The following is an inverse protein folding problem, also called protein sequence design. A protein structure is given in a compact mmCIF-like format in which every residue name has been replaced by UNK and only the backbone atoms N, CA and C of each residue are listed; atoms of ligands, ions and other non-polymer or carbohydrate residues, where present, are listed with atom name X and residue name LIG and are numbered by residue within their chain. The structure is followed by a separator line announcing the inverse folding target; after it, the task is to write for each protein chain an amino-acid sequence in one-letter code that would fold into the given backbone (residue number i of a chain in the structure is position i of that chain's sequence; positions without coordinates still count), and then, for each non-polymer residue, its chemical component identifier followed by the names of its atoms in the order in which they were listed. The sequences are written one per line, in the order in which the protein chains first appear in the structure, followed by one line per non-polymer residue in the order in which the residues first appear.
data_IF_057974621628
#
_entry.id   IF_057974621628
#
_cell.length_a   1.000
_cell.length_b   1.000
_cell.length_c   1.000
_cell.angle_alpha   90.00
_cell.angle_beta   90.00
_cell.angle_gamma   90.00
#
_symmetry.space_group_name_H-M   'P 1'
#
loop_
_entity.id
_entity.type
_entity.pdbx_description
1 polymer ?
#
# COMPACT_ATOMS: atom_id res chain seq x y z
N UNK A 1 2.25 70.37 -16.49
CA UNK A 1 3.82 70.01 -15.88
C UNK A 1 4.24 68.28 -16.66
N UNK A 2 5.00 68.92 -17.55
CA UNK A 2 5.64 67.69 -18.11
C UNK A 2 6.85 66.98 -17.12
N UNK A 3 6.69 65.92 -17.17
CA UNK A 3 7.51 65.12 -16.47
C UNK A 3 9.16 64.97 -17.12
N UNK A 4 10.53 65.46 -16.94
CA UNK A 4 11.36 65.40 -17.14
C UNK A 4 11.79 63.89 -17.39
N UNK A 5 12.45 63.68 -18.77
CA UNK A 5 13.12 61.93 -18.03
C UNK A 5 13.55 61.70 -17.45
N UNK A 6 14.54 62.70 -16.75
CA UNK A 6 14.72 62.65 -15.24
C UNK A 6 14.06 62.29 -14.08
N UNK A 7 12.92 62.17 -14.18
CA UNK A 7 12.03 61.92 -13.31
C UNK A 7 11.73 60.48 -13.27
N UNK A 8 11.31 59.97 -14.68
CA UNK A 8 10.89 59.04 -15.35
C UNK A 8 12.17 57.85 -15.09
N UNK A 9 13.30 58.28 -15.28
CA UNK A 9 14.38 57.39 -14.84
C UNK A 9 14.87 57.46 -13.22
N UNK A 10 14.91 58.33 -12.55
CA UNK A 10 15.07 58.02 -11.15
C UNK A 10 13.82 57.32 -10.42
N UNK A 11 12.50 57.64 -10.98
CA UNK A 11 11.65 56.59 -10.68
C UNK A 11 11.91 55.39 -10.93
N UNK A 12 12.53 54.73 -11.86
CA UNK A 12 12.84 53.63 -12.81
C UNK A 12 13.63 53.22 -11.67
N UNK A 13 15.00 53.80 -11.75
CA UNK A 13 15.95 53.54 -10.47
C UNK A 13 15.37 53.07 -9.54
N UNK A 14 14.75 54.31 -8.51
CA UNK A 14 13.92 53.84 -7.30
C UNK A 14 13.41 52.80 -7.62
N UNK A 15 12.53 52.31 -8.28
CA UNK A 15 11.76 51.10 -8.27
C UNK A 15 12.54 49.36 -7.98
N UNK A 16 14.03 49.58 -9.18
CA UNK A 16 14.62 48.36 -9.41
C UNK A 16 14.75 48.34 -7.65
N UNK A 17 15.59 49.16 -6.87
CA UNK A 17 16.37 49.66 -6.21
C UNK A 17 15.72 48.62 -5.06
N UNK A 18 14.69 49.33 -4.92
CA UNK A 18 13.82 48.61 -4.08
C UNK A 18 13.23 46.95 -4.44
N UNK A 19 12.82 46.80 -5.21
CA UNK A 19 12.98 45.64 -5.92
C UNK A 19 13.62 44.47 -5.37
N UNK A 20 15.26 45.22 -5.15
CA UNK A 20 16.22 44.37 -5.13
C UNK A 20 16.72 44.10 -3.92
N UNK A 21 16.23 45.41 -3.05
CA UNK A 21 16.22 45.09 -1.47
C UNK A 21 15.46 44.33 -0.55
N UNK A 22 14.03 44.31 -1.37
CA UNK A 22 12.96 43.38 -1.04
C UNK A 22 13.05 42.16 -1.40
N UNK A 23 14.05 41.84 -2.64
CA UNK A 23 14.44 40.44 -2.87
C UNK A 23 15.68 39.88 -2.39
N UNK A 24 16.43 40.79 -1.61
CA UNK A 24 17.55 40.58 -0.67
C UNK A 24 17.19 40.68 0.80
N UNK A 25 16.06 41.09 1.01
CA UNK A 25 15.72 41.11 2.58
C UNK A 25 15.10 39.58 2.72
N UNK A 26 13.96 39.34 1.43
CA UNK A 26 13.53 38.00 1.47
C UNK A 26 14.70 37.28 1.53
N UNK A 27 15.48 37.41 0.43
CA UNK A 27 16.24 36.24 0.29
C UNK A 27 17.04 35.79 1.74
N UNK A 28 17.38 36.75 2.46
CA UNK A 28 17.99 36.84 4.06
C UNK A 28 16.79 36.32 5.03
N UNK A 29 15.82 36.68 4.58
CA UNK A 29 14.81 35.98 5.57
C UNK A 29 14.96 34.68 5.69
N UNK A 30 14.78 34.05 4.30
CA UNK A 30 14.42 32.76 3.85
C UNK A 30 15.78 31.79 4.50
N UNK A 31 17.33 32.69 4.14
CA UNK A 31 18.23 32.22 4.72
C UNK A 31 18.48 32.09 5.87
N UNK A 32 17.69 32.99 6.57
CA UNK A 32 18.16 33.16 8.54
C UNK A 32 16.99 31.97 8.73
N UNK A 33 16.23 32.19 8.35
CA UNK A 33 14.64 31.01 8.56
C UNK A 33 15.74 29.59 8.54
N UNK A 34 16.47 29.55 7.31
CA UNK A 34 17.71 28.43 7.09
C UNK A 34 18.18 28.26 8.11
N UNK A 35 18.13 26.32 8.52
CA UNK A 35 18.86 25.26 9.26
C UNK A 35 19.74 25.43 10.43
N UNK A 36 20.53 26.79 10.31
CA UNK A 36 21.78 26.86 11.40
C UNK A 36 21.50 27.51 12.05
N UNK A 37 20.11 28.37 13.06
CA UNK A 37 19.87 29.03 13.93
C UNK A 37 18.83 28.47 14.73
N UNK A 38 17.77 27.48 13.60
CA UNK A 38 16.75 26.75 14.54
C UNK A 38 17.46 24.97 14.80
N UNK A 39 16.24 24.57 14.59
CA UNK A 39 15.98 23.12 15.03
C UNK A 39 16.39 22.15 13.91
N UNK A 40 16.73 23.19 12.87
CA UNK A 40 17.20 22.13 11.55
C UNK A 40 18.63 21.19 11.56
N UNK A 41 18.90 21.00 12.39
CA UNK A 41 20.15 19.93 12.76
C UNK A 41 19.82 19.31 13.17
N UNK A 42 18.59 18.45 12.47
CA UNK A 42 17.98 17.04 13.51
C UNK A 42 17.93 16.14 11.65
N UNK A 43 18.14 17.10 10.70
CA UNK A 43 18.62 16.36 9.39
C UNK A 43 20.24 15.73 9.75
N UNK A 44 21.02 16.06 10.41
CA UNK A 44 22.30 15.19 10.62
C UNK A 44 22.64 14.26 11.46
N UNK A 45 21.31 14.09 12.42
CA UNK A 45 20.73 13.18 13.42
C UNK A 45 19.89 12.16 12.64
N UNK A 46 19.06 12.52 11.69
CA UNK A 46 18.14 11.36 11.32
C UNK A 46 18.91 10.27 10.99
N UNK A 47 18.82 8.81 11.01
CA UNK A 47 19.51 7.90 10.79
C UNK A 47 19.26 7.58 9.55
N UNK A 48 20.31 7.40 8.61
CA UNK A 48 19.63 6.99 7.20
C UNK A 48 20.53 5.66 6.43
N UNK A 49 19.41 4.75 5.77
CA UNK A 49 18.71 5.25 5.13
C UNK A 49 16.93 4.79 6.29
N UNK A 50 15.78 5.69 6.02
CA UNK A 50 14.93 5.19 6.84
C UNK A 50 15.05 3.82 7.26
N UNK A 51 14.57 3.42 8.41
CA UNK A 51 14.72 1.74 8.65
C UNK A 51 13.59 1.25 7.72
N UNK A 52 12.21 2.02 7.41
CA UNK A 52 11.03 1.44 6.88
C UNK A 52 10.86 2.64 6.32
N UNK A 53 9.82 2.21 5.29
CA UNK A 53 8.81 2.93 3.73
C UNK A 53 7.55 2.64 3.62
N UNK A 54 6.96 1.61 4.87
CA UNK A 54 5.48 1.74 4.93
C UNK A 54 4.66 2.69 4.50
N UNK A 55 3.82 2.46 3.66
CA UNK A 55 2.73 3.36 3.31
C UNK A 55 1.31 3.19 3.44
N UNK A 56 0.92 1.73 3.68
CA UNK A 56 -0.24 1.27 3.90
C UNK A 56 -1.01 1.59 5.28
N UNK A 57 -2.32 1.53 4.88
CA UNK A 57 -2.93 0.99 6.90
C UNK A 57 -2.23 0.12 7.36
N UNK A 58 -2.90 0.08 8.59
CA UNK A 58 -2.39 -0.82 9.62
C UNK A 58 -3.70 -1.69 10.57
N UNK A 59 -3.04 -2.37 10.91
CA UNK A 59 -4.21 -2.98 12.23
C UNK A 59 -3.42 -3.06 13.37
N UNK A 60 -3.88 -1.98 14.31
CA UNK A 60 -3.26 -1.82 15.53
C UNK A 60 -3.75 -2.00 16.36
N UNK A 61 -4.27 -3.36 16.66
CA UNK A 61 -4.31 -4.55 17.58
C UNK A 61 -3.80 -5.41 17.43
N UNK A 62 -3.11 -5.86 18.71
CA UNK A 62 -2.13 -7.37 18.90
C UNK A 62 -2.84 -8.26 19.30
N UNK A 63 -2.69 -9.83 19.08
CA UNK A 63 -3.37 -10.86 19.28
C UNK A 63 -4.31 -10.84 20.71
N UNK A 64 -3.77 -10.34 22.01
CA UNK A 64 -3.69 -10.07 23.43
C UNK A 64 -4.78 -8.70 23.26
N UNK A 65 -4.98 -8.23 22.34
CA UNK A 65 -6.17 -6.65 22.26
C UNK A 65 -4.98 -5.49 23.08
N UNK A 66 -3.72 -5.96 22.84
CA UNK A 66 -3.40 -4.38 23.38
C UNK A 66 -3.32 -3.73 22.18
N UNK A 67 -2.76 -2.26 22.27
CA UNK A 67 -2.78 -1.48 20.87
C UNK A 67 -1.65 -1.45 20.42
N UNK A 68 -1.00 -1.25 19.19
CA UNK A 68 0.03 -0.97 18.70
C UNK A 68 0.47 0.49 18.53
N UNK A 69 1.80 1.00 18.81
CA UNK A 69 2.68 1.81 18.65
C UNK A 69 3.18 2.00 17.83
N UNK A 70 3.79 1.95 16.83
CA UNK A 70 4.39 1.57 16.00
C UNK A 70 3.75 1.78 14.33
N UNK A 71 4.10 2.17 13.41
CA UNK A 71 3.84 2.10 12.04
C UNK A 71 3.79 0.86 11.41
N UNK A 72 5.37 0.48 11.33
CA UNK A 72 5.49 -1.27 10.82
C UNK A 72 4.86 -1.76 11.43
N UNK A 73 4.91 -2.12 12.74
CA UNK A 73 4.59 -2.94 13.54
C UNK A 73 3.01 -3.21 13.21
N UNK A 74 2.03 -1.96 12.87
CA UNK A 74 0.60 -2.09 12.27
C UNK A 74 0.60 -2.53 10.69
N UNK A 75 1.18 -2.13 10.42
CA UNK A 75 1.40 -2.49 8.80
C UNK A 75 1.64 -4.18 8.36
N UNK A 76 2.55 -4.20 9.33
CA UNK A 76 3.40 -5.88 9.19
C UNK A 76 2.20 -6.40 9.81
N UNK A 77 1.46 -6.08 10.39
CA UNK A 77 0.29 -7.18 11.60
C UNK A 77 -0.81 -6.99 10.30
N UNK A 78 -1.58 -5.53 9.54
CA UNK A 78 -2.59 -5.89 8.42
C UNK A 78 -1.76 -7.25 7.66
N UNK A 79 -0.62 -7.18 6.99
CA UNK A 79 -0.17 -8.20 6.27
C UNK A 79 -0.21 -9.59 6.86
N UNK A 80 -0.10 -9.69 7.87
CA UNK A 80 0.05 -11.27 8.78
C UNK A 80 -1.50 -11.30 8.84
N UNK A 81 -2.39 -10.63 9.09
CA UNK A 81 -3.81 -10.74 9.43
C UNK A 81 -4.93 -11.28 7.83
N UNK A 82 -4.12 -10.43 6.51
CA UNK A 82 -4.46 -11.38 4.95
C UNK A 82 -3.67 -12.50 4.89
N UNK A 83 -2.45 -12.88 5.65
CA UNK A 83 -1.58 -14.29 5.29
C UNK A 83 -2.29 -15.60 6.44
N UNK A 84 -2.65 -14.92 7.39
CA UNK A 84 -3.73 -15.62 8.21
C UNK A 84 -5.03 -16.41 7.34
N UNK A 85 -5.98 -15.31 7.16
CA UNK A 85 -7.10 -15.20 6.71
C UNK A 85 -6.93 -16.19 5.25
N UNK A 86 -5.77 -16.29 4.65
CA UNK A 86 -5.34 -17.01 3.59
C UNK A 86 -5.12 -18.11 3.82
N UNK A 87 -4.59 -18.50 4.80
CA UNK A 87 -3.95 -20.13 5.65
C UNK A 87 -2.35 -19.75 4.94
N UNK A 88 -1.70 -18.82 4.75
CA UNK A 88 -0.40 -19.03 4.52
C UNK A 88 1.03 -19.26 5.53
N UNK A 89 0.56 -19.15 6.86
CA UNK A 89 1.51 -18.54 8.18
C UNK A 89 1.18 -19.62 8.63
N UNK A 90 -0.09 -20.42 8.71
CA UNK A 90 -0.46 -21.72 9.71
C UNK A 90 0.58 -22.97 9.75
N UNK A 91 0.64 -23.69 11.09
CA UNK A 91 1.67 -24.61 11.02
C UNK A 91 1.59 -25.95 10.05
N UNK A 92 2.45 -25.95 9.11
CA UNK A 92 2.01 -26.98 8.06
C UNK A 92 2.98 -28.13 8.54
N UNK A 93 2.08 -29.68 8.63
CA UNK A 93 3.42 -30.86 9.04
C UNK A 93 4.85 -30.70 7.87
N UNK A 94 4.61 -30.38 7.09
CA UNK A 94 5.58 -31.18 5.93
C UNK A 94 5.45 -29.60 4.84
N UNK A 95 6.77 -29.56 4.23
CA UNK A 95 6.88 -28.30 2.61
C UNK A 95 5.75 -28.58 2.12
N UNK A 96 5.16 -27.56 1.32
CA UNK A 96 3.81 -27.47 0.24
C UNK A 96 4.37 -27.97 -0.79
N UNK A 97 3.82 -27.83 -1.95
CA UNK A 97 4.33 -27.47 -3.39
C UNK A 97 5.00 -26.65 -4.11
N UNK A 98 5.13 -25.70 -4.69
CA UNK A 98 5.44 -24.16 -4.58
C UNK A 98 4.70 -23.32 -4.55
N UNK A 99 5.32 -22.08 -4.27
CA UNK A 99 4.75 -20.95 -4.16
C UNK A 99 4.58 -19.91 -5.63
N UNK A 100 3.88 -19.23 -5.23
CA UNK A 100 4.56 -17.91 -6.31
C UNK A 100 3.15 -17.12 -5.49
N UNK A 101 3.49 -15.64 -5.58
CA UNK A 101 2.84 -14.44 -5.36
C UNK A 101 2.81 -13.67 -6.68
N UNK A 102 2.01 -13.28 -6.89
CA UNK A 102 1.86 -11.86 -7.88
C UNK A 102 1.29 -10.57 -6.84
N UNK A 103 2.10 -9.52 -5.90
CA UNK A 103 2.04 -8.42 -5.59
C UNK A 103 1.91 -6.95 -6.50
N UNK A 104 0.37 -6.90 -6.57
CA UNK A 104 0.34 -5.53 -7.36
C UNK A 104 0.05 -3.87 -5.89
N UNK A 105 1.09 -2.88 -6.27
CA UNK A 105 1.41 -2.30 -5.30
C UNK A 105 2.29 -2.74 -4.11
N UNK A 106 3.31 -2.80 -4.41
CA UNK A 106 4.28 -3.55 -3.54
C UNK A 106 5.05 -2.64 -2.49
N UNK A 107 5.22 -1.14 -2.96
CA UNK A 107 5.70 0.27 -2.50
C UNK A 107 6.91 0.12 -2.66
N UNK A 108 7.72 0.43 -1.55
CA UNK A 108 9.27 0.26 -1.28
C UNK A 108 9.71 -0.84 -0.91
N UNK A 109 8.62 -1.94 -0.84
CA UNK A 109 9.80 -3.29 -0.42
C UNK A 109 9.09 -3.85 0.87
N UNK A 110 8.74 -2.75 1.83
CA UNK A 110 9.02 -3.14 3.10
C UNK A 110 7.85 -4.54 3.22
N UNK A 111 6.98 -4.62 2.77
CA UNK A 111 5.90 -5.66 2.45
C UNK A 111 6.14 -6.79 2.04
N UNK A 112 6.77 -6.63 0.96
CA UNK A 112 7.69 -8.10 -0.02
C UNK A 112 8.59 -8.37 1.37
N UNK A 113 9.06 -7.87 2.04
CA UNK A 113 10.44 -8.40 2.86
C UNK A 113 9.31 -9.20 4.13
N UNK A 114 8.77 -7.98 4.51
CA UNK A 114 7.46 -8.74 5.72
C UNK A 114 6.74 -9.89 4.99
N UNK A 115 6.63 -10.27 3.90
CA UNK A 115 5.71 -10.91 3.55
C UNK A 115 7.08 -12.57 3.54
N UNK A 116 7.75 -12.22 2.87
CA UNK A 116 8.76 -13.46 2.90
C UNK A 116 9.37 -14.19 4.61
N UNK A 117 9.14 -13.42 5.07
CA UNK A 117 9.75 -13.09 6.50
C UNK A 117 8.84 -14.38 7.27
N UNK A 118 7.07 -14.08 7.03
CA UNK A 118 5.64 -14.33 7.74
C UNK A 118 5.98 -15.83 7.06
N UNK A 119 6.02 -15.89 5.74
CA UNK A 119 5.64 -17.38 4.94
C UNK A 119 6.70 -18.46 5.04
N UNK A 120 8.27 -17.89 5.51
CA UNK A 120 9.48 -18.39 5.42
C UNK A 120 9.28 -19.76 4.10
N UNK A 121 9.40 -18.88 2.81
CA UNK A 121 9.60 -19.94 2.14
C UNK A 121 10.15 -20.92 2.05
N UNK A 122 11.46 -20.68 2.08
CA UNK A 122 12.74 -21.44 1.94
C UNK A 122 12.58 -22.69 3.29
N UNK A 123 12.20 -22.84 4.21
CA UNK A 123 11.31 -24.11 4.83
C UNK A 123 9.94 -24.64 4.67
N UNK A 124 9.02 -23.87 4.43
CA UNK A 124 7.79 -24.25 3.92
C UNK A 124 7.17 -24.90 2.34
N UNK A 125 7.68 -24.26 1.43
CA UNK A 125 8.25 -24.57 0.00
C UNK A 125 9.44 -25.40 -0.91
N UNK A 126 8.67 -26.03 -1.66
CA UNK A 126 9.66 -27.01 -2.44
C UNK A 126 10.11 -25.42 -3.41
N UNK A 127 9.34 -24.71 -4.15
CA UNK A 127 10.16 -23.36 -4.62
C UNK A 127 9.32 -22.47 -4.74
N UNK A 128 9.72 -21.32 -4.97
CA UNK A 128 9.30 -19.36 -4.21
C UNK A 128 9.50 -18.91 -5.64
N UNK A 129 8.32 -18.34 -6.03
CA UNK A 129 8.28 -17.71 -6.51
C UNK A 129 7.56 -15.44 -6.41
N UNK A 130 8.08 -14.76 -6.81
CA UNK A 130 7.18 -13.22 -5.90
C UNK A 130 7.37 -11.99 -7.55
N UNK A 131 6.63 -12.02 -8.01
CA UNK A 131 6.72 -10.89 -8.83
C UNK A 131 5.82 -9.82 -8.63
N UNK A 132 6.50 -8.46 -7.93
CA UNK A 132 5.91 -7.27 -7.80
C UNK A 132 5.61 -6.43 -8.74
N UNK A 133 4.63 -5.64 -9.35
CA UNK A 133 4.27 -4.51 -9.83
C UNK A 133 3.90 -3.41 -9.09
N UNK A 134 4.42 -2.35 -9.67
CA UNK A 134 3.75 -0.87 -9.42
C UNK A 134 3.99 0.15 -10.22
N UNK A 135 3.32 1.30 -10.03
CA UNK A 135 3.04 2.26 -10.96
C UNK A 135 4.21 3.42 -10.72
N UNK A 136 5.08 3.05 -9.40
CA UNK A 136 6.09 4.06 -9.44
C UNK A 136 7.34 3.70 -9.44
N UNK A 137 8.54 3.91 -10.43
CA UNK A 137 9.96 3.74 -10.85
C UNK A 137 10.85 3.87 -9.68
N UNK A 138 10.64 4.57 -8.73
CA UNK A 138 11.59 5.11 -7.78
C UNK A 138 11.16 3.84 -6.38
N UNK A 139 9.83 4.01 -6.36
CA UNK A 139 9.37 2.79 -5.65
C UNK A 139 10.35 1.42 -6.09
N UNK A 140 9.60 1.02 -7.07
CA UNK A 140 10.65 -0.01 -8.05
C UNK A 140 12.06 -0.09 -7.63
N UNK A 141 12.92 1.03 -7.99
CA UNK A 141 14.27 0.92 -7.65
C UNK A 141 14.98 0.73 -6.01
N UNK A 142 14.13 1.47 -5.20
CA UNK A 142 13.99 1.31 -3.53
C UNK A 142 13.66 -0.06 -3.25
N UNK A 143 12.78 -0.90 -3.36
CA UNK A 143 12.65 -1.86 -3.44
C UNK A 143 13.22 -3.01 -4.06
N UNK A 144 14.01 -2.41 -4.93
CA UNK A 144 14.96 -3.82 -5.55
C UNK A 144 16.21 -3.15 -4.58
N UNK A 145 16.70 -2.36 -4.28
CA UNK A 145 18.13 -2.29 -3.34
C UNK A 145 17.81 -3.15 -2.14
N UNK A 146 16.28 -2.39 -1.78
CA UNK A 146 15.85 -3.16 -0.48
C UNK A 146 16.23 -4.98 -0.41
N UNK A 147 15.43 -5.48 -1.42
CA UNK A 147 15.10 -6.58 -1.02
C UNK A 147 16.56 -7.43 -1.51
N UNK A 148 17.50 -6.81 -2.26
CA UNK A 148 18.49 -7.37 -2.90
C UNK A 148 19.46 -7.64 -1.99
N UNK A 149 19.31 -6.06 -1.44
CA UNK A 149 20.45 -6.20 0.17
C UNK A 149 19.91 -7.05 1.48
N UNK A 150 18.90 -7.59 1.56
CA UNK A 150 17.78 -8.39 2.78
C UNK A 150 18.38 -9.37 2.50
N UNK A 151 18.34 -10.00 1.07
CA UNK A 151 17.97 -11.33 0.48
C UNK A 151 20.08 -11.68 0.72
N UNK A 152 20.89 -10.86 0.67
CA UNK A 152 22.65 -10.84 0.68
C UNK A 152 22.91 -10.64 1.97
N UNK A 153 22.12 -10.32 2.63
CA UNK A 153 22.38 -10.09 4.28
C UNK A 153 22.39 -10.73 5.27
N UNK A 154 21.12 -12.01 4.99
CA UNK A 154 20.06 -12.77 5.68
C UNK A 154 21.40 -13.77 5.97
N UNK A 155 21.17 -13.94 7.49
CA UNK A 155 22.13 -15.40 7.70
C UNK A 155 20.95 -16.73 8.32
N UNK A 156 19.76 -16.30 7.55
CA UNK A 156 18.53 -17.59 7.86
C UNK A 156 18.53 -17.78 6.66
N UNK A 157 17.96 -19.12 5.92
CA UNK A 157 17.48 -19.92 4.73
C UNK A 157 16.68 -18.23 4.13
N UNK A 158 16.92 -18.17 3.10
CA UNK A 158 15.55 -16.88 2.12
C UNK A 158 16.14 -17.87 0.96
N UNK A 159 15.20 -17.40 -0.23
CA UNK A 159 15.08 -17.30 -1.41
C UNK A 159 16.10 -16.87 -1.91
N UNK A 160 16.20 -17.37 -3.26
CA UNK A 160 17.51 -17.15 -4.06
C UNK A 160 17.07 -15.28 -4.58
N UNK A 161 18.17 -13.95 -4.64
CA UNK A 161 17.57 -13.24 -5.23
C UNK A 161 16.91 -13.16 -6.46
N UNK A 162 17.08 -14.34 -7.83
CA UNK A 162 16.33 -14.53 -8.77
C UNK A 162 15.02 -15.18 -8.66
N UNK A 163 14.22 -15.40 -7.37
CA UNK A 163 13.29 -15.70 -6.97
C UNK A 163 12.22 -13.89 -6.98
N UNK A 164 12.70 -13.15 -7.27
CA UNK A 164 11.84 -11.57 -7.02
C UNK A 164 12.25 -11.44 -8.00
N UNK A 165 11.12 -10.46 -8.34
CA UNK A 165 11.46 -9.67 -9.81
C UNK A 165 9.99 -8.52 -9.81
N UNK A 166 10.45 -7.39 -9.63
CA UNK A 166 9.79 -6.53 -9.06
C UNK A 166 10.20 -5.37 -10.68
N UNK A 167 8.87 -5.20 -11.00
CA UNK A 167 8.36 -4.42 -12.28
C UNK A 167 7.76 -2.94 -12.26
N UNK A 168 8.31 -1.77 -12.90
CA UNK A 168 7.19 -0.64 -12.64
C UNK A 168 6.01 -1.15 -13.86
N UNK A 169 4.92 -1.31 -13.80
CA UNK A 169 4.15 -1.59 -14.65
C UNK A 169 2.82 -1.60 -13.89
N UNK A 170 1.74 -0.65 -14.87
CA UNK A 170 0.45 -0.88 -14.97
C UNK A 170 -0.32 -2.43 -14.11
N UNK A 171 -0.49 -2.44 -13.27
CA UNK A 171 -1.45 -3.93 -12.98
C UNK A 171 -2.91 -3.84 -13.13
N UNK A 172 -3.49 -2.44 -13.20
CA UNK A 172 -4.95 -2.40 -13.60
C UNK A 172 -5.57 -2.69 -15.06
N UNK A 173 -3.86 -2.62 -16.20
CA UNK A 173 -3.85 -3.19 -16.80
C UNK A 173 -3.27 -3.64 -18.23
N UNK A 174 -3.65 -5.09 -17.48
CA UNK A 174 -2.55 -6.14 -18.02
C UNK A 174 -2.41 -6.27 -19.30
N UNK A 175 -3.47 -6.06 -20.34
CA UNK A 175 -3.21 -6.00 -21.58
C UNK A 175 -2.23 -4.95 -22.08
N UNK A 176 -1.43 -3.57 -21.68
CA UNK A 176 -0.93 -2.75 -21.94
C UNK A 176 0.79 -3.63 -21.09
N UNK A 177 0.61 -4.77 -20.61
CA UNK A 177 2.17 -4.68 -20.39
C UNK A 177 3.38 -5.26 -21.26
N UNK A 178 4.65 -4.54 -21.06
CA UNK A 178 5.33 -4.75 -21.94
C UNK A 178 5.72 -6.50 -21.88
N UNK A 179 6.11 -6.89 -23.33
CA UNK A 179 6.60 -7.77 -23.08
C UNK A 179 7.13 -9.06 -21.83
N UNK A 180 8.38 -8.36 -21.60
CA UNK A 180 9.06 -9.15 -20.62
C UNK A 180 8.39 -9.16 -19.21
N UNK A 181 7.57 -7.88 -18.50
CA UNK A 181 6.45 -8.24 -17.70
C UNK A 181 5.26 -9.53 -17.76
N UNK A 182 4.74 -8.78 -18.87
CA UNK A 182 3.90 -10.47 -19.36
C UNK A 182 4.47 -12.17 -19.48
N UNK A 183 5.29 -12.21 -19.44
CA UNK A 183 6.38 -13.61 -19.91
C UNK A 183 6.08 -14.12 -18.36
N UNK A 184 6.78 -13.24 -17.86
CA UNK A 184 7.29 -13.28 -16.12
C UNK A 184 6.13 -13.62 -15.41
N UNK A 185 5.06 -12.76 -15.62
CA UNK A 185 3.55 -12.92 -14.65
C UNK A 185 2.56 -14.04 -15.10
N UNK A 186 3.11 -14.64 -16.62
CA UNK A 186 2.43 -15.57 -17.52
C UNK A 186 3.31 -17.30 -16.77
N UNK A 187 4.53 -16.95 -16.42
CA UNK A 187 5.22 -17.94 -16.16
C UNK A 187 5.05 -18.53 -14.57
N UNK A 188 4.34 -17.86 -13.97
CA UNK A 188 3.49 -18.07 -12.78
C UNK A 188 2.79 -19.08 -12.81
N UNK A 189 1.71 -19.76 -14.18
CA UNK A 189 1.26 -20.70 -13.97
C UNK A 189 1.60 -22.08 -13.61
N UNK A 190 2.85 -22.31 -13.64
CA UNK A 190 3.70 -23.50 -13.33
C UNK A 190 3.73 -23.66 -12.03
N UNK A 191 3.49 -22.64 -11.14
CA UNK A 191 3.51 -22.90 -9.07
C UNK A 191 2.62 -23.43 -9.29
N UNK A 192 2.13 -24.45 -8.15
CA UNK A 192 0.85 -25.19 -7.62
C UNK A 192 0.06 -24.00 -6.99
N UNK A 193 1.02 -23.55 -6.03
CA UNK A 193 0.20 -22.56 -5.28
C UNK A 193 0.17 -21.10 -6.03
N UNK A 194 -0.54 -20.22 -5.83
CA UNK A 194 -0.79 -18.68 -6.75
C UNK A 194 -1.35 -17.92 -5.94
N UNK A 195 -1.16 -16.47 -5.79
CA UNK A 195 -1.74 -15.75 -5.01
C UNK A 195 -1.49 -14.53 -5.33
N UNK A 196 -2.40 -13.72 -5.83
CA UNK A 196 -2.60 -12.48 -5.95
C UNK A 196 -2.74 -11.61 -4.72
N UNK A 197 -1.56 -10.86 -4.23
CA UNK A 197 -1.97 -9.63 -3.59
C UNK A 197 -2.06 -8.38 -3.69
N UNK A 198 -2.52 -7.68 -2.98
CA UNK A 198 -3.07 -5.91 -3.17
C UNK A 198 -3.18 -5.37 -1.63
N UNK A 199 -2.21 -5.47 -1.39
CA UNK A 199 -2.11 -5.00 0.20
C UNK A 199 -2.32 -2.97 0.25
N UNK A 200 -3.82 -2.73 0.81
CA UNK A 200 -3.94 -0.82 0.42
C UNK A 200 -3.65 -0.23 -1.09
N UNK A 201 -4.23 -1.11 -1.66
CA UNK A 201 -4.02 -0.09 -2.99
C UNK A 201 -5.12 -0.45 -4.60
N UNK A 202 -6.13 -1.10 -4.26
CA UNK A 202 -6.89 -1.73 -5.19
C UNK A 202 -7.87 -1.05 -5.80
N UNK A 203 -8.14 -0.26 -4.32
CA UNK A 203 -9.44 0.66 -4.28
C UNK A 203 -8.56 2.12 -5.81
N UNK A 204 -7.88 2.30 -5.67
CA UNK A 204 -6.93 3.30 -6.59
C UNK A 204 -6.67 2.72 -8.19
N UNK A 205 -7.08 1.38 -8.31
CA UNK A 205 -7.00 1.27 -9.75
C UNK A 205 -8.00 1.38 -10.85
N UNK A 206 -7.37 2.27 -11.77
CA UNK A 206 -8.56 2.87 -12.87
C UNK A 206 -8.30 2.58 -14.35
N UNK A 207 -9.12 2.16 -15.23
CA UNK A 207 -10.08 2.64 -14.87
C UNK A 207 -11.38 1.72 -13.84
N UNK A 208 -10.51 0.22 -13.54
CA UNK A 208 -11.49 -0.58 -12.84
C UNK A 208 -10.61 -1.62 -12.17
N UNK A 209 -10.49 -2.15 -11.14
CA UNK A 209 -9.29 -3.55 -10.85
C UNK A 209 -10.41 -4.69 -11.46
N UNK A 210 -10.97 -4.51 -12.04
CA UNK A 210 -12.09 -5.84 -12.85
C UNK A 210 -10.41 -6.73 -13.83
N UNK A 211 -9.86 -5.83 -14.39
CA UNK A 211 -9.14 -6.49 -15.81
C UNK A 211 -8.10 -7.65 -14.72
N UNK A 212 -7.51 -7.00 -14.19
CA UNK A 212 -6.41 -7.43 -12.93
C UNK A 212 -7.00 -9.05 -12.43
N UNK A 213 -8.45 -8.38 -11.30
CA UNK A 213 -8.84 -9.51 -10.58
C UNK A 213 -9.44 -10.92 -11.99
N UNK A 214 -9.75 -10.59 -12.89
CA UNK A 214 -10.28 -11.76 -14.10
C UNK A 214 -9.01 -12.29 -14.95
N UNK A 215 -7.71 -11.78 -14.41
CA UNK A 215 -6.58 -12.31 -15.47
C UNK A 215 -5.86 -12.92 -14.42
N UNK A 216 -5.83 -12.87 -12.75
CA UNK A 216 -5.65 -13.41 -11.58
C UNK A 216 -6.47 -14.56 -11.59
N UNK A 217 -7.98 -14.88 -11.73
CA UNK A 217 -8.59 -15.76 -11.22
C UNK A 217 -8.37 -16.59 -12.78
N UNK A 218 -8.72 -16.30 -14.08
CA UNK A 218 -8.94 -16.63 -15.11
C UNK A 218 -7.68 -17.24 -15.90
N UNK A 219 -6.98 -16.86 -16.05
CA UNK A 219 -5.57 -16.41 -16.46
C UNK A 219 -4.42 -17.22 -15.30
N UNK A 220 -4.58 -17.01 -14.29
CA UNK A 220 -3.44 -17.49 -13.89
C UNK A 220 -3.94 -18.87 -12.88
N UNK A 221 -5.32 -18.56 -12.40
CA UNK A 221 -5.46 -19.83 -11.41
C UNK A 221 -5.02 -19.39 -9.72
N UNK A 222 -4.95 -18.16 -9.68
CA UNK A 222 -4.76 -17.78 -8.34
C UNK A 222 -5.73 -17.41 -7.68
N UNK A 223 -5.13 -17.62 -6.13
CA UNK A 223 -6.46 -16.72 -4.82
C UNK A 223 -5.90 -15.20 -5.02
N UNK A 224 -6.83 -15.02 -4.59
CA UNK A 224 -6.89 -13.58 -4.38
C UNK A 224 -7.06 -13.12 -2.87
N UNK A 225 -6.23 -12.27 -2.46
CA UNK A 225 -5.91 -11.55 -1.24
C UNK A 225 -5.44 -10.12 -1.31
N UNK A 226 -6.50 -9.43 -0.67
CA UNK A 226 -6.39 -7.85 -0.47
C UNK A 226 -6.59 -7.49 1.03
N UNK A 227 -6.27 -6.46 1.04
CA UNK A 227 -7.04 -5.42 2.12
C UNK A 227 -7.30 -4.37 1.27
N UNK A 228 -9.23 -3.70 1.49
CA UNK A 228 -10.17 -2.64 1.13
C UNK A 228 -10.75 -2.08 1.58
N UNK A 229 -11.45 -0.94 1.14
CA UNK A 229 -12.15 -0.13 1.91
C UNK A 229 -13.74 -0.28 1.14
N UNK A 230 -14.58 -0.66 1.68
CA UNK A 230 -15.81 -0.94 1.20
C UNK A 230 -16.58 0.24 1.74
N UNK A 231 -18.26 0.39 0.71
CA UNK A 231 -18.77 1.33 1.46
C UNK A 231 -20.20 0.39 2.45
N UNK A 232 -20.06 1.26 3.79
CA UNK A 232 -21.08 0.90 4.09
C UNK A 232 -22.81 0.24 3.83
N UNK A 233 -22.96 -0.50 3.87
CA UNK A 233 -24.61 -0.57 3.47
C UNK A 233 -25.66 0.25 3.95
N UNK A 234 -25.24 0.33 5.57
CA UNK A 234 -25.66 1.66 6.33
C UNK A 234 -26.23 2.54 6.31
N UNK A 235 -24.98 3.14 5.47
CA UNK A 235 -23.99 4.45 5.49
C UNK A 235 -25.73 5.57 4.84
N UNK A 236 -26.07 6.50 5.37
CA UNK A 236 -26.83 7.50 4.50
C UNK A 236 -26.47 7.74 3.25
N UNK A 237 -27.35 7.86 1.99
CA UNK A 237 -26.99 8.55 1.19
C UNK A 237 -25.96 9.94 0.48
N UNK A 238 -26.08 10.98 1.19
CA UNK A 238 -25.48 11.38 1.72
C UNK A 238 -23.95 11.50 1.86
N UNK A 239 -23.68 10.81 3.26
CA UNK A 239 -22.87 10.46 3.54
C UNK A 239 -22.07 9.28 2.61
N UNK A 240 -22.49 8.54 1.67
CA UNK A 240 -21.85 7.19 0.66
C UNK A 240 -21.61 8.57 -1.04
N UNK A 241 -22.16 9.75 -0.99
CA UNK A 241 -21.87 10.54 -1.84
C UNK A 241 -20.75 11.21 -1.16
N UNK A 242 -20.20 11.64 0.11
CA UNK A 242 -19.78 12.45 0.03
C UNK A 242 -18.01 11.08 0.88
N UNK A 243 -18.35 9.81 0.77
CA UNK A 243 -17.12 9.52 0.86
C UNK A 243 -16.79 8.94 -0.97
N UNK A 244 -17.72 8.91 -2.04
CA UNK A 244 -17.19 8.92 -3.15
C UNK A 244 -16.71 9.76 -3.68
N UNK A 245 -17.07 11.37 -3.17
CA UNK A 245 -16.48 12.43 -3.43
C UNK A 245 -14.50 12.50 -2.88
N UNK A 246 -14.94 12.25 -2.14
CA UNK A 246 -13.49 11.95 -1.09
C UNK A 246 -12.34 11.09 -1.97
N UNK A 247 -12.88 9.70 -2.57
CA UNK A 247 -12.71 8.90 -3.40
C UNK A 247 -11.76 9.64 -4.53
N UNK A 248 -12.57 10.64 -5.25
CA UNK A 248 -11.76 10.87 -6.40
C UNK A 248 -10.83 11.80 -6.39
N UNK A 249 -10.90 12.59 -5.05
CA UNK A 249 -10.13 13.44 -4.63
C UNK A 249 -8.92 13.02 -4.51
N UNK A 250 -9.04 11.62 -3.63
CA UNK A 250 -8.01 11.17 -3.74
C UNK A 250 -6.98 9.91 -4.72
N UNK A 251 -7.76 10.48 -5.94
CA UNK A 251 -7.21 10.23 -7.23
C UNK A 251 -7.84 8.27 -7.31
N UNK A 252 -8.57 7.92 -6.56
CA UNK A 252 -9.83 6.89 -6.97
C UNK A 252 -11.05 7.23 -8.33
N UNK A 253 -11.23 6.06 -8.70
CA UNK A 253 -12.18 6.28 -9.62
C UNK A 253 -13.54 6.72 -8.75
N UNK A 254 -14.34 7.21 -9.04
CA UNK A 254 -15.97 7.46 -8.64
C UNK A 254 -16.80 6.44 -7.86
N UNK A 255 -16.39 5.32 -8.43
CA UNK A 255 -17.45 3.91 -7.79
C UNK A 255 -16.61 2.88 -7.04
N UNK A 256 -15.55 3.71 -6.86
CA UNK A 256 -14.08 2.68 -6.20
C UNK A 256 -14.96 1.78 -5.21
N UNK A 257 -15.52 2.79 -4.14
CA UNK A 257 -16.42 2.04 -2.76
C UNK A 257 -17.18 1.06 -3.36
N UNK A 258 -16.97 -0.22 -3.34
CA UNK A 258 -18.28 -1.07 -3.67
C UNK A 258 -19.07 -1.28 -1.73
N UNK A 259 -20.16 -1.52 -2.15
CA UNK A 259 -20.68 -2.42 -1.08
C UNK A 259 -20.16 -3.71 -0.76
N UNK A 260 -19.97 -4.83 0.00
CA UNK A 260 -19.70 -5.95 0.37
C UNK A 260 -20.53 -6.80 -0.94
N UNK A 261 -22.27 -6.51 -1.00
CA UNK A 261 -22.34 -7.66 -2.10
C UNK A 261 -21.61 -7.27 -3.57
N UNK A 262 -21.67 -6.00 -3.33
CA UNK A 262 -21.13 -5.84 -4.78
C UNK A 262 -19.87 -6.30 -5.26
N UNK A 263 -18.82 -6.11 -3.81
CA UNK A 263 -17.65 -6.59 -4.18
C UNK A 263 -17.09 -8.07 -4.59
N UNK A 264 -18.39 -9.18 -4.00
CA UNK A 264 -18.60 -10.51 -3.58
C UNK A 264 -18.75 -10.92 -5.32
N UNK A 265 -19.91 -10.40 -5.79
CA UNK A 265 -20.35 -10.00 -7.43
C UNK A 265 -19.13 -9.98 -8.26
N UNK A 266 -18.40 -8.95 -7.82
CA UNK A 266 -17.06 -8.60 -8.81
C UNK A 266 -16.36 -9.44 -8.73
N UNK A 267 -16.04 -9.97 -7.32
CA UNK A 267 -14.87 -11.45 -7.41
C UNK A 267 -15.60 -12.85 -8.29
N UNK A 268 -16.80 -12.91 -8.07
CA UNK A 268 -18.19 -14.04 -8.83
C UNK A 268 -17.21 -13.90 -10.07
N UNK A 269 -18.21 -12.40 -10.69
CA UNK A 269 -17.48 -12.22 -12.12
C UNK A 269 -16.71 -12.68 -12.38
N UNK A 270 -15.56 -12.20 -11.84
CA UNK A 270 -14.43 -12.67 -12.36
C UNK A 270 -13.65 -13.94 -12.39
N UNK A 271 -14.30 -15.18 -11.66
CA UNK A 271 -14.08 -16.34 -11.76
C UNK A 271 -14.41 -16.85 -10.43
N UNK A 272 -14.16 -16.36 -9.28
CA UNK A 272 -13.84 -16.70 -8.21
C UNK A 272 -15.17 -17.59 -7.85
N UNK A 273 -15.28 -18.67 -7.40
CA UNK A 273 -16.34 -19.54 -6.67
C UNK A 273 -16.99 -18.47 -4.89
N UNK A 274 -18.41 -18.48 -4.82
CA UNK A 274 -18.80 -17.56 -4.51
C UNK A 274 -18.43 -18.42 -2.78
N UNK A 275 -18.61 -19.70 -2.48
CA UNK A 275 -18.46 -20.28 -1.33
C UNK A 275 -16.74 -20.50 -1.08
N UNK A 276 -15.99 -19.67 -1.76
CA UNK A 276 -14.46 -19.83 -1.33
C UNK A 276 -13.97 -18.13 -1.38
N UNK A 277 -15.18 -17.42 -1.14
CA UNK A 277 -14.95 -15.68 -0.74
C UNK A 277 -15.26 -15.57 0.55
N UNK A 278 -13.62 -15.18 1.28
CA UNK A 278 -14.09 -14.77 2.68
C UNK A 278 -13.91 -13.16 2.67
N UNK A 279 -14.97 -12.11 3.70
CA UNK A 279 -14.74 -10.93 3.91
C UNK A 279 -14.99 -10.97 5.07
N UNK A 280 -13.86 -10.24 5.91
CA UNK A 280 -13.73 -9.79 7.56
C UNK A 280 -13.77 -8.20 7.48
N UNK A 281 -14.64 -7.64 7.88
CA UNK A 281 -14.16 -6.45 8.63
C UNK A 281 -13.16 -6.50 9.92
N UNK A 282 -13.01 -5.34 9.35
CA UNK A 282 -11.82 -5.14 10.54
C UNK A 282 -11.28 -3.60 10.92
N UNK A 283 -12.27 -2.44 10.65
CA UNK A 283 -12.70 -1.47 10.63
C UNK A 283 -12.19 -0.86 12.18
N UNK A 284 -12.72 -1.34 13.15
CA UNK A 284 -12.14 -1.21 14.65
C UNK A 284 -10.88 -1.15 14.61
N UNK A 285 -10.46 -2.37 14.06
CA UNK A 285 -8.69 -2.50 14.23
C UNK A 285 -7.92 -1.61 13.57
N UNK A 286 -8.58 -0.84 12.57
CA UNK A 286 -7.94 0.07 11.64
C UNK A 286 -7.77 1.83 11.69
N UNK A 287 -9.13 2.41 11.57
CA UNK A 287 -9.33 3.57 11.82
C UNK A 287 -8.93 4.42 13.14
N UNK A 288 -9.31 3.74 14.12
CA UNK A 288 -8.94 4.43 15.77
C UNK A 288 -7.21 5.00 15.44
N UNK A 289 -6.34 3.47 15.17
CA UNK A 289 -5.25 3.53 15.58
C UNK A 289 -4.76 3.93 14.82
N UNK A 290 -4.47 4.72 13.35
CA UNK A 290 -4.00 5.49 12.18
C UNK A 290 -4.60 6.67 12.58
N UNK A 291 -5.69 6.93 13.17
CA UNK A 291 -6.16 8.28 13.80
C UNK A 291 -4.81 8.85 15.07
N UNK A 292 -4.84 7.69 15.93
CA UNK A 292 -4.01 8.16 17.10
C UNK A 292 -2.57 8.13 16.90
N UNK A 293 -2.55 7.51 15.91
CA UNK A 293 -0.37 7.75 15.41
C UNK A 293 -0.51 8.98 15.26
N UNK A 294 -1.09 8.90 13.64
CA UNK A 294 -1.17 10.42 13.07
C UNK A 294 -0.89 11.88 13.79
N UNK A 295 -1.67 11.83 14.75
CA UNK A 295 -2.14 12.89 15.89
C UNK A 295 -0.91 12.84 16.89
N UNK A 296 -0.56 11.90 17.34
CA UNK A 296 1.26 11.95 17.81
C UNK A 296 2.51 11.95 17.11
N UNK A 297 2.33 11.56 15.84
CA UNK A 297 3.68 11.95 14.75
C UNK A 297 3.37 13.31 14.78
N UNK A 298 2.01 14.43 14.04
CA UNK A 298 2.20 15.65 14.14
C UNK A 298 2.87 16.18 15.43
N UNK A 299 2.25 15.35 16.82
CA UNK A 299 2.55 16.61 18.02
C UNK A 299 4.46 16.17 18.12
N UNK A 300 4.76 15.36 17.71
CA UNK A 300 6.25 15.12 17.92
C UNK A 300 7.41 15.59 16.67
N UNK A 301 6.63 15.54 15.36
CA UNK A 301 7.13 16.62 14.36
C UNK A 301 6.98 18.18 15.19
N UNK A 302 6.37 18.70 15.24
CA UNK A 302 5.91 19.59 15.26
C UNK A 302 6.93 20.21 16.30
N UNK A 303 7.06 19.29 17.45
CA UNK A 303 8.32 20.02 18.38
C UNK A 303 9.88 20.53 18.01
N UNK A 304 10.29 19.88 16.16
CA UNK A 304 10.99 19.76 15.35
C UNK A 304 10.63 21.01 14.63
N UNK A 305 8.89 21.80 14.30
CA UNK A 305 8.99 22.68 13.32
C UNK A 305 8.95 21.79 12.29
N UNK A 306 8.71 20.82 12.22
CA UNK A 306 8.59 19.78 11.32
C UNK A 306 7.00 19.66 10.99
N UNK A 307 6.31 20.00 9.63
CA UNK A 307 4.61 19.37 9.38
C UNK A 307 4.63 18.10 8.93
N UNK A 308 3.42 17.68 9.45
CA UNK A 308 3.27 16.30 9.09
C UNK A 308 2.38 16.64 7.36
N UNK A 309 2.23 17.79 6.93
CA UNK A 309 1.78 18.07 5.58
C UNK A 309 0.58 17.43 5.30
N UNK A 310 0.41 17.04 3.94
CA UNK A 310 -0.80 16.16 3.61
C UNK A 310 -1.22 15.11 4.56
N UNK A 311 -0.41 14.12 5.69
CA UNK A 311 -0.64 13.60 5.95
C UNK A 311 -1.62 13.94 7.40
N UNK A 312 -1.58 15.17 7.64
CA UNK A 312 -2.48 15.74 8.58
C UNK A 312 -4.15 15.70 7.94
N UNK A 313 -3.88 15.76 7.12
CA UNK A 313 -5.16 16.48 6.34
C UNK A 313 -5.97 14.37 5.74
N UNK A 314 -5.08 13.14 5.62
CA UNK A 314 -5.09 12.01 5.54
C UNK A 314 -5.85 11.64 7.00
N UNK A 315 -4.94 11.84 8.39
CA UNK A 315 -5.43 11.69 9.48
C UNK A 315 -7.16 11.71 10.04
N UNK A 316 -7.10 13.45 9.70
CA UNK A 316 -8.20 14.58 9.74
C UNK A 316 -9.60 12.90 8.94
N UNK A 317 -9.09 12.73 7.48
CA UNK A 317 -10.25 11.64 7.24
C UNK A 317 -10.34 10.18 7.49
N UNK A 318 -9.56 9.75 7.73
CA UNK A 318 -9.55 8.41 8.69
C UNK A 318 -10.45 8.56 9.59
N UNK A 319 -10.09 9.58 10.41
CA UNK A 319 -11.29 10.26 11.76
C UNK A 319 -12.60 10.33 11.23
N UNK A 320 -12.92 10.82 10.24
CA UNK A 320 -14.50 11.17 9.77
C UNK A 320 -14.72 10.03 9.08
N UNK A 321 -14.01 8.93 8.53
CA UNK A 321 -14.30 7.53 8.24
C UNK A 321 -14.77 6.31 8.95
N UNK A 322 -14.02 6.77 9.95
CA UNK A 322 -13.86 6.09 11.60
C UNK A 322 -15.63 6.76 12.38
N UNK A 323 -15.99 7.74 12.23
CA UNK A 323 -17.24 8.57 13.01
C UNK A 323 -18.27 8.18 11.93
N UNK A 324 -17.92 8.69 10.70
CA UNK A 324 -19.23 8.82 10.06
C UNK A 324 -19.58 7.27 9.69
N UNK A 325 -19.07 6.44 9.81
CA UNK A 325 -19.26 4.65 9.60
C UNK A 325 -19.67 4.64 7.79
N UNK A 326 -18.87 5.78 7.16
CA UNK A 326 -19.27 5.97 5.77
C UNK A 326 -18.64 4.30 5.11
N UNK A 327 -17.15 4.16 5.70
CA UNK A 327 -16.79 3.26 5.09
C UNK A 327 -15.84 1.96 6.02
N UNK A 328 -15.85 0.46 5.55
CA UNK A 328 -14.96 -0.14 6.16
C UNK A 328 -14.48 -0.64 6.09
N UNK A 329 -13.06 -0.74 6.62
CA UNK A 329 -11.99 -1.72 6.23
C UNK A 329 -12.18 -2.88 6.55
N UNK A 330 -11.85 -3.57 5.32
CA UNK A 330 -11.84 -5.35 4.91
C UNK A 330 -10.43 -6.26 4.67
N UNK A 331 -10.31 -7.01 5.18
CA UNK A 331 -9.44 -8.49 4.68
C UNK A 331 -10.43 -8.98 3.88
N UNK A 332 -10.18 -9.41 2.61
CA UNK A 332 -10.91 -10.23 1.31
C UNK A 332 -9.83 -11.40 1.00
N UNK A 333 -10.53 -12.55 1.27
CA UNK A 333 -9.82 -13.19 0.64
C UNK A 333 -10.28 -14.00 -0.36
N UNK A 334 -10.09 -14.66 -1.62
CA UNK A 334 -10.84 -15.71 -2.45
C UNK A 334 -10.07 -16.98 -3.08
N UNK A 335 -10.19 -17.92 -2.95
CA UNK A 335 -9.45 -19.17 -3.14
C UNK A 335 -9.77 -19.16 -4.75
N UNK A 336 -9.17 -19.74 -5.80
CA UNK A 336 -8.99 -20.47 -6.88
C UNK A 336 -9.64 -21.51 -7.07
N UNK A 337 -10.50 -22.06 -8.42
CA UNK A 337 -11.16 -23.06 -8.19
C UNK A 337 -9.68 -24.08 -8.47
N UNK A 338 -9.77 -25.22 -7.89
CA UNK A 338 -8.93 -26.17 -7.69
C UNK A 338 -8.08 -26.37 -6.60
N UNK A 339 -7.91 -25.03 -5.52
CA UNK A 339 -7.08 -25.19 -4.70
C UNK A 339 -7.20 -25.90 -2.99
N UNK A 340 -8.63 -26.34 -3.34
CA UNK A 340 -8.44 -27.78 -2.50
C UNK A 340 -7.99 -28.78 -3.27
N UNK A 341 -6.89 -29.67 -3.21
CA UNK A 341 -6.92 -30.71 -3.18
C UNK A 341 -8.00 -31.83 -2.72
N UNK A 342 -8.13 -32.50 -3.73
CA UNK A 342 -9.26 -33.44 -3.12
C UNK A 342 -8.97 -34.55 -1.73
N UNK A 343 -9.81 -33.21 -0.41
CA UNK A 343 -9.47 -33.77 0.82
C UNK A 343 -11.02 -34.13 1.21
N UNK A 344 -12.02 -34.84 -0.20
CA UNK A 344 -13.22 -35.69 -0.24
C UNK A 344 -13.43 -36.72 -0.71
N UNK A 345 -13.01 -37.72 -0.75
CA UNK A 345 -13.17 -38.66 -0.96
C UNK A 345 -12.37 -40.57 -0.95
N UNK A 346 -11.60 -40.16 0.43
CA UNK A 346 -10.24 -41.21 0.58
C UNK A 346 -11.01 -42.06 2.31
N UNK A 347 -12.09 -41.87 2.54
CA UNK A 347 -12.08 -41.99 3.89
C UNK A 347 -13.29 -42.28 4.01
N UNK A 348 -14.34 -43.32 2.93
CA UNK A 348 -15.18 -44.29 3.17
C UNK A 348 -15.05 -45.41 2.48
N UNK A 349 -14.28 -46.43 2.96
CA UNK A 349 -14.26 -47.89 3.14
C UNK A 349 -13.22 -47.76 3.69
N UNK A 350 -13.02 -48.98 5.03
CA UNK A 350 -12.16 -49.95 5.84
C UNK A 350 -12.97 -50.47 6.85
#
# INVERSE_FOLDING_TARGET
MAFSGRDVALSFVGGFLAALIVSLVAGVVILQRSDARGLGHWKLNAKMPLATMWMNLGYWTRDDGSQVTTFEEATSNLLRQILLQADLISPRASPQRSIAILDVGFGCGDQTWALVKSIDPSTNYTDFRYIGLTLDEAQTETASRYIYSSVASSKAPCPDATAFKLFCADASVPKKWAGPVHREVEALKAFGEKWFLALDCIYYFSPSRRPIMDFSANRLGAGFMAFDLLMNPEASRKTALIARLIGVMMGCPFRTFLTQVEYERQLVDCGYPKEQIEIRDITEHVFPGIVRFLDAQDRALSQYGISLGGYKLAGRLFDWFGRSGALKAVIVVARAKGSMGDVSAASVET
#
